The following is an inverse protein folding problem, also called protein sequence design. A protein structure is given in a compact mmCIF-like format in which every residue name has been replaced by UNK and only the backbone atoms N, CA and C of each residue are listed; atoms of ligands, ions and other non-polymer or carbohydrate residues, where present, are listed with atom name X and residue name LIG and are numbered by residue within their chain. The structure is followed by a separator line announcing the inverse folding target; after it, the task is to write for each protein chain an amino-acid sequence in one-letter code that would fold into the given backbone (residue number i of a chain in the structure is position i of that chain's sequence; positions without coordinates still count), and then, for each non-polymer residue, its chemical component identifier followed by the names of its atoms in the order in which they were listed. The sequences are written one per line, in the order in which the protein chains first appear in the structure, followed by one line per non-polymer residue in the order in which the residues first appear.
data_IF_772316173485
#
_entry.id   IF_772316173485
#
_cell.length_a   1.000
_cell.length_b   1.000
_cell.length_c   1.000
_cell.angle_alpha   90.00
_cell.angle_beta   90.00
_cell.angle_gamma   90.00
#
_symmetry.space_group_name_H-M   'P 1'
#
loop_
_entity.id
_entity.type
_entity.pdbx_description
1 polymer ?
#
# COMPACT_ATOMS: atom_id res chain seq x y z
N UNK A 1 -6.46 19.34 0.51
CA UNK A 1 -6.43 18.32 0.89
C UNK A 1 -6.02 16.83 1.19
N UNK A 2 -4.81 16.54 1.65
CA UNK A 2 -4.45 15.29 1.35
C UNK A 2 -5.13 14.23 1.98
N UNK A 3 -5.54 13.18 0.69
CA UNK A 3 -6.12 11.19 0.96
C UNK A 3 -5.17 10.28 1.10
N UNK A 4 -4.88 9.80 2.06
CA UNK A 4 -4.29 8.55 2.07
C UNK A 4 -4.68 7.67 2.56
N UNK A 5 -4.91 6.39 2.11
CA UNK A 5 -5.41 5.29 1.77
C UNK A 5 -4.00 4.14 2.61
N UNK A 6 -4.98 3.44 3.62
CA UNK A 6 -3.90 2.47 3.94
C UNK A 6 -3.78 1.22 4.55
N UNK A 7 -2.34 0.31 4.43
CA UNK A 7 -2.88 -1.01 4.91
C UNK A 7 -2.78 -1.99 3.15
N UNK A 8 -2.26 -1.12 2.27
CA UNK A 8 -2.21 -2.12 1.29
C UNK A 8 -1.14 -3.54 0.85
N UNK A 9 -1.69 -4.48 0.52
CA UNK A 9 -0.84 -5.85 0.30
C UNK A 9 -0.88 -6.43 -1.33
N UNK A 10 -1.54 -5.82 -2.04
CA UNK A 10 -1.49 -6.42 -3.67
C UNK A 10 -1.16 -5.72 -3.67
N UNK A 11 -0.77 -5.48 -5.25
CA UNK A 11 -0.58 -4.81 -6.40
C UNK A 11 -1.66 -4.76 -7.14
N UNK A 12 -2.60 -5.28 -6.88
CA UNK A 12 -3.78 -5.38 -7.59
C UNK A 12 -4.83 -3.98 -7.33
N UNK A 13 -4.44 -4.15 -5.65
CA UNK A 13 -5.09 -2.76 -5.12
C UNK A 13 -4.66 -1.75 -5.54
N UNK A 14 -3.46 -1.56 -5.71
CA UNK A 14 -2.91 -0.28 -6.24
C UNK A 14 -3.50 -0.06 -7.31
N UNK A 15 -3.35 -0.96 -8.23
CA UNK A 15 -3.71 -0.59 -9.66
C UNK A 15 -5.44 -0.37 -9.81
N UNK A 16 -6.00 -0.73 -8.83
CA UNK A 16 -7.51 -0.46 -8.95
C UNK A 16 -7.48 1.56 -8.34
N UNK A 17 -6.62 1.94 -7.68
CA UNK A 17 -6.88 3.23 -7.22
C UNK A 17 -5.54 4.08 -7.75
N UNK A 18 -5.31 3.37 -8.79
CA UNK A 18 -4.59 4.59 -9.87
C UNK A 18 -5.69 5.60 -10.22
N UNK A 19 -6.97 5.52 -10.71
CA UNK A 19 -7.98 5.79 -11.36
C UNK A 19 -8.55 6.90 -10.40
N UNK A 20 -8.27 6.72 -8.90
CA UNK A 20 -8.66 7.44 -7.88
C UNK A 20 -7.57 8.90 -7.73
N UNK A 21 -8.24 10.22 -7.34
CA UNK A 21 -7.07 11.03 -7.01
C UNK A 21 -6.92 10.51 -5.09
N UNK A 22 -5.85 10.00 -5.01
CA UNK A 22 -5.19 9.36 -4.00
C UNK A 22 -3.92 10.08 -3.59
N UNK A 23 -3.85 11.08 -2.92
CA UNK A 23 -2.17 11.51 -2.85
C UNK A 23 -1.20 10.53 -2.29
N UNK A 24 -1.54 9.52 -1.53
CA UNK A 24 -0.44 8.78 -1.09
C UNK A 24 -1.40 7.15 -0.52
N UNK A 25 -0.20 6.32 -0.25
CA UNK A 25 -0.57 4.91 -0.19
C UNK A 25 0.50 4.34 0.75
N UNK A 26 -0.31 3.48 1.59
CA UNK A 26 0.57 2.63 2.94
C UNK A 26 0.23 1.46 2.83
N UNK A 27 1.46 1.16 3.14
CA UNK A 27 2.41 -0.29 3.26
C UNK A 27 2.51 -0.65 4.78
N UNK A 28 1.70 -1.60 5.54
CA UNK A 28 2.72 -1.23 7.14
C UNK A 28 3.23 -2.84 7.03
N UNK A 29 4.56 -2.63 7.61
CA UNK A 29 5.37 -3.69 7.55
C UNK A 29 5.42 -3.75 9.14
N UNK A 30 4.81 -3.92 10.01
CA UNK A 30 4.19 -4.59 11.16
C UNK A 30 3.71 -5.88 11.05
N UNK A 31 4.40 -6.81 11.98
CA UNK A 31 4.44 -8.33 11.99
C UNK A 31 3.06 -8.66 12.78
N UNK A 32 2.56 -8.34 13.38
CA UNK A 32 1.15 -8.33 14.26
C UNK A 32 0.19 -7.57 13.54
N UNK A 33 0.35 -7.06 12.48
CA UNK A 33 -1.02 -6.28 11.80
C UNK A 33 -1.20 -7.71 10.58
N UNK A 34 -3.07 -7.35 10.93
CA UNK A 34 -3.22 -8.45 9.68
C UNK A 34 -2.68 -7.90 8.47
N UNK A 35 -2.51 -6.60 7.81
CA UNK A 35 -2.06 -6.44 6.87
C UNK A 35 -0.37 -5.86 6.77
N UNK A 36 -0.02 -6.71 7.52
CA UNK A 36 1.86 -7.13 7.31
C UNK A 36 1.90 -7.17 5.83
N UNK A 37 2.96 -6.84 5.53
CA UNK A 37 3.48 -6.87 4.28
C UNK A 37 5.21 -7.02 4.77
N UNK A 38 5.86 -7.62 4.00
CA UNK A 38 7.44 -8.06 3.67
C UNK A 38 8.11 -7.12 2.71
N UNK A 39 8.74 -6.11 3.19
CA UNK A 39 9.75 -5.50 2.04
C UNK A 39 10.44 -6.44 1.28
N UNK A 40 9.89 -6.82 0.24
CA UNK A 40 10.67 -7.62 -0.88
C UNK A 40 11.46 -6.27 -1.56
N UNK A 41 12.95 -6.63 -1.33
CA UNK A 41 13.43 -5.33 -1.90
C UNK A 41 13.66 -5.85 -3.75
N UNK A 42 12.62 -4.65 -4.49
CA UNK A 42 12.85 -4.55 -6.06
C UNK A 42 14.18 -4.25 -5.88
N UNK A 43 15.15 -5.26 -6.69
CA UNK A 43 16.51 -5.05 -7.25
C UNK A 43 15.81 -4.63 -8.44
N UNK A 44 16.28 -3.72 -9.27
CA UNK A 44 16.18 -3.13 -10.74
C UNK A 44 17.51 -3.82 -10.78
#
# INVERSE_FOLDING_TARGET
MIVKFCGFKYSTDVDRIRNLNVDAIGFIHFTKSKRHVTIKKCNN
#
